data_IF_473251338945
#
_entry.id   IF_473251338945
#
_cell.length_a   1.000
_cell.length_b   1.000
_cell.length_c   1.000
_cell.angle_alpha   90.00
_cell.angle_beta   90.00
_cell.angle_gamma   90.00
#
_symmetry.space_group_name_H-M   'P 1'
#
loop_
_entity.id
_entity.type
_entity.pdbx_description
1 polymer ?
#
# COMPACT_ATOMS: atom_id res chain seq x y z
N UNK A 1 6.78 -11.59 8.25
CA UNK A 1 7.46 -10.75 6.91
C UNK A 1 8.72 -10.23 7.30
N UNK A 2 9.23 -10.93 6.05
CA UNK A 2 10.81 -10.77 5.62
C UNK A 2 11.04 -8.94 5.83
N UNK A 3 12.06 -8.63 6.44
CA UNK A 3 12.52 -7.21 6.45
C UNK A 3 12.63 -6.37 4.76
N UNK A 4 12.85 -7.21 3.94
CA UNK A 4 12.93 -6.44 2.54
C UNK A 4 11.21 -6.99 2.45
N UNK A 5 10.51 -7.59 2.99
CA UNK A 5 9.46 -7.55 2.48
C UNK A 5 8.70 -6.32 3.10
N UNK A 6 8.83 -5.83 4.19
CA UNK A 6 8.13 -5.06 5.19
C UNK A 6 8.87 -3.40 4.29
N UNK A 7 10.23 -3.46 4.00
CA UNK A 7 10.84 -2.09 3.37
C UNK A 7 10.04 -2.39 1.85
N UNK A 8 9.44 -3.09 1.66
CA UNK A 8 8.91 -2.58 0.07
C UNK A 8 7.55 -2.59 0.03
N UNK A 9 7.12 -3.01 1.17
CA UNK A 9 5.64 -2.36 1.47
C UNK A 9 5.27 -1.19 1.91
N UNK A 10 6.35 -0.60 2.95
CA UNK A 10 6.23 0.40 3.38
C UNK A 10 7.03 1.39 2.38
N UNK A 11 7.43 1.35 1.05
CA UNK A 11 7.93 2.38 -0.16
C UNK A 11 6.93 2.43 -0.33
N UNK A 12 6.01 0.66 -1.15
CA UNK A 12 4.60 1.21 -1.93
C UNK A 12 3.48 2.03 -1.34
N UNK A 13 3.73 1.99 0.08
CA UNK A 13 2.57 2.95 1.24
C UNK A 13 2.71 4.57 1.16
N UNK A 14 4.17 4.84 1.20
CA UNK A 14 4.85 5.70 0.99
C UNK A 14 4.55 6.79 -0.70
N UNK A 15 4.89 6.02 -1.17
CA UNK A 15 4.03 6.43 -2.58
C UNK A 15 3.25 6.88 -2.48
N UNK A 16 2.12 6.36 -2.66
CA UNK A 16 0.63 5.79 -2.52
C UNK A 16 0.10 7.21 -2.02
N UNK A 17 0.62 7.41 -0.54
CA UNK A 17 0.51 8.46 0.82
C UNK A 17 0.62 9.85 -0.11
N UNK A 18 2.11 9.86 -0.44
CA UNK A 18 2.22 11.04 -1.30
C UNK A 18 1.52 11.55 -2.43
N UNK A 19 0.77 10.31 -3.18
CA UNK A 19 -0.01 10.48 -4.54
C UNK A 19 -1.41 10.81 -3.86
N UNK A 20 -1.93 10.55 -2.68
CA UNK A 20 -3.04 10.68 -1.46
C UNK A 20 -2.95 12.50 -1.27
N UNK A 21 -2.00 12.81 -1.20
CA UNK A 21 -2.16 14.68 -0.90
C UNK A 21 -1.74 15.04 -1.94
N UNK A 22 -0.54 14.79 -3.19
CA UNK A 22 -0.25 15.32 -4.15
C UNK A 22 -1.28 15.22 -5.75
N UNK A 23 -2.40 16.26 -5.55
CA UNK A 23 -3.45 16.62 -6.63
C UNK A 23 -2.77 15.95 -8.03
N UNK A 24 -1.42 16.73 -8.14
CA UNK A 24 -0.72 16.91 -9.38
C UNK A 24 -0.01 15.89 -9.89
N UNK A 25 0.63 15.53 -10.82
CA UNK A 25 1.49 14.42 -10.94
C UNK A 25 2.57 14.97 -11.13
N UNK A 26 2.82 16.24 -11.92
CA UNK A 26 4.62 16.85 -12.09
C UNK A 26 4.89 17.02 -10.50
N UNK A 27 4.11 17.34 -9.45
CA UNK A 27 4.64 17.78 -8.27
C UNK A 27 4.87 16.30 -7.93
N UNK A 28 4.02 15.24 -7.79
CA UNK A 28 4.18 14.26 -7.35
C UNK A 28 5.54 13.30 -7.51
N UNK A 29 5.58 13.17 -9.06
CA UNK A 29 6.76 13.10 -9.27
C UNK A 29 8.37 13.09 -8.14
N UNK A 30 8.59 14.72 -8.28
CA UNK A 30 9.87 15.50 -7.37
C UNK A 30 9.61 14.78 -5.84
N UNK A 31 8.61 14.56 -5.45
CA UNK A 31 8.27 13.53 -3.76
C UNK A 31 8.55 12.39 -4.11
N UNK A 32 8.65 11.97 -4.98
CA UNK A 32 8.22 9.82 -5.43
C UNK A 32 9.80 10.31 -5.44
N UNK A 33 10.55 10.52 -6.36
CA UNK A 33 12.42 10.25 -6.51
C UNK A 33 12.70 10.95 -4.91
N UNK A 34 12.26 11.87 -4.22
CA UNK A 34 12.47 12.28 -2.94
C UNK A 34 12.97 11.24 -2.09
N UNK A 35 11.49 10.43 -1.70
CA UNK A 35 11.09 9.28 -1.17
C UNK A 35 11.89 8.09 -1.74
N UNK A 36 12.30 7.81 -2.67
CA UNK A 36 12.81 6.97 -3.57
C UNK A 36 14.59 6.64 -3.09
N UNK A 37 15.13 7.97 -2.98
CA UNK A 37 16.44 8.71 -2.82
C UNK A 37 16.32 8.27 -1.07
N UNK A 38 15.73 8.46 -0.37
CA UNK A 38 15.41 8.12 1.10
C UNK A 38 15.48 6.45 1.46
N UNK A 39 15.39 5.74 0.54
CA UNK A 39 15.39 4.40 0.39
C UNK A 39 16.35 3.89 -0.07
N UNK A 40 16.58 4.31 -1.19
CA UNK A 40 17.88 3.93 -1.35
C UNK A 40 19.33 4.13 -0.58
N UNK A 41 19.60 5.09 0.04
CA UNK A 41 20.62 5.06 1.13
C UNK A 41 20.88 4.86 2.52
N UNK A 42 19.43 4.39 2.76
CA UNK A 42 19.08 2.98 3.75
C UNK A 42 19.76 1.64 3.30
N UNK A 43 19.61 1.34 1.70
CA UNK A 43 19.58 0.08 1.74
C UNK A 43 20.72 -0.84 1.80
N UNK A 44 21.71 -0.35 2.24
CA UNK A 44 23.01 -1.34 2.28
C UNK A 44 22.92 -1.66 3.85
N UNK A 45 22.16 -1.41 4.79
CA UNK A 45 22.15 -1.22 6.34
C UNK A 45 21.77 -2.66 6.70
N UNK A 46 23.34 -3.69 7.30
CA UNK A 46 22.69 -5.09 7.72
C UNK A 46 22.62 -5.30 8.85
N UNK A 47 22.89 -4.36 9.70
CA UNK A 47 22.07 -4.26 11.23
C UNK A 47 20.92 -4.76 11.68
N UNK A 48 20.62 -5.94 11.54
CA UNK A 48 18.93 -6.28 12.30
C UNK A 48 18.30 -5.30 12.97
N UNK A 49 19.01 -4.70 13.96
CA UNK A 49 18.72 -3.55 15.05
C UNK A 49 18.15 -2.01 14.32
N UNK A 50 19.61 -1.83 13.63
CA UNK A 50 19.20 -0.82 13.19
C UNK A 50 17.63 -0.94 11.38
N UNK A 51 17.79 -1.66 11.23
CA UNK A 51 16.70 -1.76 10.03
C UNK A 51 15.29 -2.24 11.19
N UNK A 52 15.20 -2.59 11.72
CA UNK A 52 14.03 -2.60 12.77
C UNK A 52 13.65 -1.31 13.55
N UNK A 53 14.50 -0.47 13.68
CA UNK A 53 14.56 0.84 13.98
C UNK A 53 14.24 1.82 12.95
N UNK A 54 14.79 1.70 11.84
CA UNK A 54 14.08 2.53 10.39
C UNK A 54 12.72 2.49 10.03
N UNK A 55 12.42 0.84 9.93
CA UNK A 55 11.38 0.64 9.33
C UNK A 55 9.89 0.97 10.43
N UNK A 56 10.14 0.84 11.92
CA UNK A 56 9.47 1.53 12.87
C UNK A 56 9.29 3.21 12.62
N UNK A 57 10.48 3.95 12.92
CA UNK A 57 10.34 5.31 12.39
C UNK A 57 9.52 5.50 11.17
N UNK A 58 9.64 5.15 9.84
CA UNK A 58 8.93 5.14 8.50
C UNK A 58 7.31 4.90 8.92
N UNK A 59 7.33 3.90 9.74
CA UNK A 59 5.34 3.65 10.31
C UNK A 59 4.73 4.73 10.97
N UNK A 60 5.69 5.21 11.50
CA UNK A 60 5.34 6.39 12.53
C UNK A 60 5.46 7.36 11.55
N UNK A 61 5.99 7.91 10.99
CA UNK A 61 6.00 9.31 9.85
C UNK A 61 4.44 9.06 9.09
N UNK A 62 4.42 7.90 8.36
CA UNK A 62 3.41 7.34 7.36
C UNK A 62 2.01 7.71 8.48
N UNK A 63 2.24 7.35 9.42
CA UNK A 63 1.08 6.99 10.77
C UNK A 63 0.29 9.03 10.37
N UNK A 64 1.85 9.57 11.06
CA UNK A 64 1.51 11.06 11.25
C UNK A 64 0.75 12.10 9.90
N UNK A 65 1.68 11.39 8.60
CA UNK A 65 1.32 12.20 7.37
C UNK A 65 -0.31 11.09 6.82
N UNK A 66 -1.08 10.17 7.81
CA UNK A 66 -2.07 9.65 7.14
C UNK A 66 -3.01 10.81 6.47
N UNK A 67 -3.56 10.76 4.98
CA UNK A 67 -4.32 11.47 4.38
C UNK A 67 -6.03 10.94 4.78
N UNK A 68 -6.82 11.80 5.37
CA UNK A 68 -8.22 11.59 6.10
C UNK A 68 -9.15 10.61 5.38
N UNK A 69 -9.20 11.07 3.71
CA UNK A 69 -9.83 10.68 2.74
C UNK A 69 -8.97 10.20 1.73
N UNK A 70 -8.34 8.99 1.61
CA UNK A 70 -7.31 8.32 0.60
C UNK A 70 -7.77 7.71 -0.20
N UNK A 71 -7.23 8.14 -2.39
CA UNK A 71 -8.19 7.68 -2.84
C UNK A 71 -8.14 6.31 -3.12
N UNK A 72 -9.43 5.69 -3.29
CA UNK A 72 -9.53 4.56 -3.50
C UNK A 72 -10.10 3.88 -4.94
N UNK A 73 -9.36 3.22 -5.94
CA UNK A 73 -10.24 3.10 -7.05
C UNK A 73 -11.72 2.43 -7.32
N UNK A 74 -12.35 2.90 -8.06
CA UNK A 74 -14.12 2.58 -7.60
C UNK A 74 -14.54 1.47 -7.88
N UNK A 75 -13.69 0.20 -7.77
CA UNK A 75 -13.83 -1.36 -7.69
C UNK A 75 -13.70 -2.06 -6.88
N UNK A 76 -12.33 -1.30 -6.13
CA UNK A 76 -11.68 -1.75 -5.23
C UNK A 76 -12.53 -1.92 -3.80
N UNK A 77 -12.44 -2.81 -3.19
CA UNK A 77 -12.73 -2.40 -1.35
C UNK A 77 -12.87 -0.97 -1.00
N UNK A 78 -14.02 -0.64 -0.27
CA UNK A 78 -14.15 1.17 -0.14
C UNK A 78 -14.23 1.91 -1.07
N UNK A 79 -13.98 1.15 -2.94
CA UNK A 79 -14.37 2.35 -3.62
C UNK A 79 -15.58 2.71 -4.09
N UNK A 80 -16.57 3.35 -4.71
CA UNK A 80 -17.98 4.12 -5.35
C UNK A 80 -18.09 3.00 -5.76
N UNK A 81 -17.75 1.94 -6.14
CA UNK A 81 -18.59 1.20 -7.14
C UNK A 81 -18.38 -0.08 -6.44
N UNK A 82 -17.69 -0.66 -5.45
CA UNK A 82 -17.10 -1.59 -5.13
C UNK A 82 -18.69 -2.51 -4.74
N UNK A 83 -18.71 -3.76 -5.40
CA UNK A 83 -19.81 -4.57 -5.08
C UNK A 83 -21.35 -4.25 -5.61
N UNK A 84 -21.04 -2.80 -6.84
CA UNK A 84 -22.34 -2.19 -7.22
C UNK A 84 -23.20 -3.25 -7.92
N UNK A 85 -22.78 -3.85 -8.78
CA UNK A 85 -22.97 -5.26 -9.40
C UNK A 85 -22.80 -6.81 -9.14
N UNK A 86 -22.93 -7.10 -8.24
CA UNK A 86 -22.50 -8.66 -7.56
C UNK A 86 -23.20 -9.52 -8.68
N UNK A 87 -22.74 -10.75 -9.22
CA UNK A 87 -23.55 -11.90 -9.77
C UNK A 87 -24.31 -12.35 -8.57
N UNK A 88 -25.25 -13.41 -8.50
CA UNK A 88 -26.47 -13.70 -7.57
C UNK A 88 -26.04 -14.91 -7.21
N UNK A 89 -25.70 -15.39 -6.21
CA UNK A 89 -25.72 -16.40 -5.84
C UNK A 89 -25.88 -17.58 -6.39
N UNK A 90 -24.96 -18.51 -6.88
CA UNK A 90 -25.56 -20.22 -7.26
C UNK A 90 -26.37 -20.67 -6.04
N UNK A 91 -28.02 -20.79 -6.42
CA UNK A 91 -28.71 -21.67 -5.55
C UNK A 91 -28.92 -22.89 -5.97
N UNK A 92 -28.31 -23.59 -7.33
CA UNK A 92 -28.02 -25.03 -7.74
C UNK A 92 -27.46 -25.88 -6.67
N UNK A 93 -28.18 -26.67 -6.18
CA UNK A 93 -27.75 -27.81 -5.29
C UNK A 93 -26.31 -28.10 -5.82
N UNK A 94 -25.63 -28.98 -5.35
CA UNK A 94 -24.16 -29.41 -6.35
C UNK A 94 -24.68 -30.80 -7.05
N UNK A 95 -24.16 -30.88 -7.80
CA UNK A 95 -24.53 -32.47 -8.90
C UNK A 95 -24.48 -33.62 -7.60
N UNK A 96 -25.35 -34.67 -7.74
CA UNK A 96 -25.34 -35.10 -7.01
C UNK A 96 -23.91 -36.47 -7.20
N UNK A 97 -23.04 -36.87 -6.13
CA UNK A 97 -22.01 -37.50 -5.93
C UNK A 97 -21.88 -38.92 -6.55
N UNK A 98 -21.04 -39.13 -7.74
CA UNK A 98 -21.32 -40.64 -8.71
C UNK A 98 -20.87 -41.45 -7.71
N UNK A 99 -21.18 -42.40 -6.52
CA UNK A 99 -20.61 -43.72 -6.10
C UNK A 99 -20.60 -44.50 -7.43
#
# INVERSE_FOLDING_TARGET
>A
MSSRQAALSLYRRSLKLALDWAVHRHLWRGQAIYIRSLFEANRNITEPRQQRALLKETEKLLDSWKHPDPYAPPTAPGGSKYERNLPAPILEPPPPLKY
#
